data_IF_055740151831
#
_entry.id   IF_055740151831
#
_cell.length_a   1.000
_cell.length_b   1.000
_cell.length_c   1.000
_cell.angle_alpha   90.00
_cell.angle_beta   90.00
_cell.angle_gamma   90.00
#
_symmetry.space_group_name_H-M   'P 1'
#
loop_
_entity.id
_entity.type
_entity.pdbx_description
1 polymer ?
#
# COMPACT_ATOMS: atom_id res chain seq x y z
N UNK A 1 3.07 -2.69 -9.14
CA UNK A 1 3.73 -1.43 -9.72
C UNK A 1 3.87 -1.16 -10.94
N UNK A 2 4.49 -0.08 -11.77
CA UNK A 2 5.03 -0.10 -12.57
C UNK A 2 6.32 1.06 -12.45
N UNK A 3 7.50 0.09 -12.46
CA UNK A 3 8.80 0.80 -11.59
C UNK A 3 8.86 0.65 -9.52
N UNK A 4 8.69 2.78 -9.78
CA UNK A 4 8.55 2.69 -8.31
C UNK A 4 6.89 3.14 -8.37
N UNK A 5 6.02 2.99 -9.32
CA UNK A 5 4.91 3.46 -8.69
C UNK A 5 3.58 2.55 -8.35
N UNK A 6 3.39 2.52 -7.27
CA UNK A 6 2.28 2.00 -6.65
C UNK A 6 0.59 2.13 -7.78
N UNK A 7 0.26 1.53 -8.72
CA UNK A 7 -1.03 1.74 -9.51
C UNK A 7 -1.89 1.22 -9.31
N UNK A 8 -1.88 -0.31 -8.35
CA UNK A 8 -3.56 -0.87 -7.53
C UNK A 8 -3.20 -1.70 -6.81
N UNK A 9 -4.34 -2.22 -5.94
CA UNK A 9 -4.47 -2.65 -5.06
C UNK A 9 -5.47 -3.31 -4.98
N UNK A 10 -4.91 -4.49 -4.68
CA UNK A 10 -6.07 -6.01 -4.92
C UNK A 10 -5.65 -6.45 -3.03
N UNK A 11 -7.27 -6.66 -2.48
CA UNK A 11 -6.86 -7.61 -1.14
C UNK A 11 -8.29 -8.11 -1.12
N UNK A 12 -7.91 -9.33 -0.66
CA UNK A 12 -8.79 -10.74 -0.67
C UNK A 12 -8.94 -10.92 0.77
N UNK A 13 -10.31 -10.41 1.28
CA UNK A 13 -10.94 -10.78 2.78
C UNK A 13 -10.12 -9.47 3.37
N UNK A 14 -9.50 -8.59 3.17
CA UNK A 14 -9.04 -8.23 4.04
C UNK A 14 -9.14 -6.54 3.39
N UNK A 15 -10.14 -5.70 4.13
CA UNK A 15 -10.92 -4.60 3.92
C UNK A 15 -9.86 -3.30 4.61
N UNK A 16 -9.16 -3.44 5.57
CA UNK A 16 -8.44 -2.49 5.93
C UNK A 16 -6.93 -2.10 4.96
N UNK A 17 -6.19 -3.30 4.52
CA UNK A 17 -5.32 -3.38 3.43
C UNK A 17 -5.87 -2.68 2.30
N UNK A 18 -7.06 -3.30 1.61
CA UNK A 18 -7.71 -2.06 0.83
C UNK A 18 -7.68 -1.13 0.81
N UNK A 19 -8.29 -0.35 2.12
CA UNK A 19 -8.76 1.23 2.25
C UNK A 19 -7.19 1.84 2.68
N UNK A 20 -6.33 0.61 2.84
CA UNK A 20 -4.77 1.91 2.79
C UNK A 20 -4.63 1.76 1.63
N UNK A 21 -3.78 0.62 0.74
CA UNK A 21 -3.38 0.69 -0.39
C UNK A 21 -4.16 1.77 -1.33
N UNK A 22 -5.93 2.10 -1.22
CA UNK A 22 -6.42 2.87 -1.79
C UNK A 22 -6.40 4.43 -1.37
N UNK A 23 -5.73 4.44 -0.31
CA UNK A 23 -5.85 6.01 -0.15
C UNK A 23 -3.78 6.55 -0.41
N UNK A 24 -3.54 5.31 -0.51
CA UNK A 24 -1.99 5.06 -0.76
C UNK A 24 -1.93 5.83 -2.29
N UNK A 25 -2.80 5.41 -3.36
CA UNK A 25 -2.88 5.58 -4.42
C UNK A 25 -3.67 6.71 -4.59
N UNK A 26 -4.81 7.35 -4.29
CA UNK A 26 -5.03 8.41 -4.21
C UNK A 26 -4.74 9.86 -3.64
N UNK A 27 -3.41 9.11 -2.82
CA UNK A 27 -2.52 10.18 -2.08
C UNK A 27 -1.59 10.70 -3.32
N UNK A 28 -0.91 9.54 -4.38
CA UNK A 28 0.23 9.71 -4.85
C UNK A 28 1.39 9.36 -3.95
N UNK A 29 0.92 8.44 -3.11
CA UNK A 29 2.25 7.52 -2.28
C UNK A 29 2.26 6.27 -3.20
N UNK A 30 3.71 6.46 -2.92
CA UNK A 30 4.14 4.83 -3.79
C UNK A 30 5.24 4.25 -2.55
N UNK A 31 5.01 3.46 -1.78
CA UNK A 31 6.01 3.08 -0.62
C UNK A 31 7.00 1.71 -1.87
N UNK A 32 8.25 1.25 -0.91
CA UNK A 32 8.85 1.03 -1.90
C UNK A 32 8.11 -1.24 -1.22
N UNK A 33 8.63 -1.59 -2.81
CA UNK A 33 7.74 -2.88 -2.96
C UNK A 33 8.25 -4.09 -1.93
N UNK A 34 9.31 -3.75 -1.29
CA UNK A 34 9.89 -4.76 -0.35
C UNK A 34 9.10 -4.53 1.10
N UNK A 35 8.92 -3.51 1.15
CA UNK A 35 8.33 -2.76 2.26
C UNK A 35 6.54 -3.06 2.30
N UNK A 36 5.97 -3.52 1.32
CA UNK A 36 4.48 -3.79 1.45
C UNK A 36 4.47 -4.98 0.85
N UNK A 37 5.64 -5.92 0.37
CA UNK A 37 5.91 -7.58 0.31
C UNK A 37 5.97 -8.02 1.78
N UNK A 38 6.37 -6.86 2.87
CA UNK A 38 6.66 -8.12 4.20
C UNK A 38 5.06 -7.57 5.01
N UNK A 39 4.81 -9.00 5.39
CA UNK A 39 3.82 -9.37 6.47
C UNK A 39 3.53 -8.50 7.93
N UNK A 40 5.12 -8.40 8.03
CA UNK A 40 5.27 -7.98 9.79
C UNK A 40 5.19 -5.96 9.31
N UNK A 41 5.33 -5.66 8.26
CA UNK A 41 4.61 -4.16 7.87
C UNK A 41 3.86 -3.93 8.34
N UNK A 42 3.74 -2.80 10.11
CA UNK A 42 2.41 -2.10 10.07
C UNK A 42 2.13 -1.12 8.62
N UNK A 43 1.11 -1.54 7.98
CA UNK A 43 0.59 -0.88 6.34
C UNK A 43 -0.03 0.53 6.92
N UNK A 44 -0.41 0.28 7.91
CA UNK A 44 -1.15 2.33 8.84
C UNK A 44 -0.17 3.20 8.94
N UNK A 45 0.89 2.56 8.97
CA UNK A 45 2.21 3.41 9.39
C UNK A 45 2.67 4.52 7.89
N UNK A 46 2.49 3.60 6.92
CA UNK A 46 2.65 3.93 5.27
C UNK A 46 1.57 4.63 4.68
N UNK A 47 0.74 5.73 5.74
CA UNK A 47 -0.39 6.60 4.73
C UNK A 47 0.40 8.14 6.04
N UNK A 48 1.31 7.77 7.05
CA UNK A 48 2.05 9.08 7.76
C UNK A 48 3.23 9.33 6.81
N UNK A 49 3.74 8.59 6.12
CA UNK A 49 5.13 8.78 5.41
C UNK A 49 4.82 9.47 4.57
#
# INVERSE_FOLDING_TARGET
YAGDTLLAVDAMNDARAYMIGKRLIEGGKSPAPDVVANPETDLKALLKA
#
